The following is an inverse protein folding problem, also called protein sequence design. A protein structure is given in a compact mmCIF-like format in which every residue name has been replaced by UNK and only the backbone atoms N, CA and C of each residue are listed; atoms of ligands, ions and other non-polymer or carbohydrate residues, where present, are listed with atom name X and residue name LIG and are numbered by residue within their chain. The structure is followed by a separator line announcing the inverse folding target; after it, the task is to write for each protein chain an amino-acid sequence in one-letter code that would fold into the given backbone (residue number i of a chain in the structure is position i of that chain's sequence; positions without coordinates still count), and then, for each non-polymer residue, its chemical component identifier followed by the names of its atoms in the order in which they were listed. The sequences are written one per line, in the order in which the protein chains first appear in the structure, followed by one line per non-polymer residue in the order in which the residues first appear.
data_IF_799367176815
#
_entry.id   IF_799367176815
#
_cell.length_a   1.000
_cell.length_b   1.000
_cell.length_c   1.000
_cell.angle_alpha   90.00
_cell.angle_beta   90.00
_cell.angle_gamma   90.00
#
_symmetry.space_group_name_H-M   'P 1'
#
loop_
_entity.id
_entity.type
_entity.pdbx_description
1 polymer ?
#
# COMPACT_ATOMS: atom_id res chain seq x y z
N UNK A 1 -6.61 -12.92 -15.42
CA UNK A 1 -5.60 -13.69 -14.57
C UNK A 1 -5.00 -12.97 -13.61
N UNK A 2 -3.93 -12.51 -14.53
CA UNK A 2 -3.08 -12.00 -13.50
C UNK A 2 -3.49 -10.45 -12.69
N UNK A 3 -4.53 -9.87 -13.04
CA UNK A 3 -4.83 -8.61 -12.23
C UNK A 3 -5.50 -9.57 -10.98
N UNK A 4 -6.43 -10.27 -10.95
CA UNK A 4 -6.90 -11.02 -9.60
C UNK A 4 -5.65 -11.29 -8.92
N UNK A 5 -4.42 -12.21 -9.34
CA UNK A 5 -3.77 -12.53 -8.71
C UNK A 5 -2.63 -11.32 -8.22
N UNK A 6 -2.71 -10.27 -8.51
CA UNK A 6 -1.82 -9.21 -8.08
C UNK A 6 -2.98 -8.55 -6.70
N UNK A 7 -4.31 -8.51 -6.76
CA UNK A 7 -4.96 -7.96 -5.91
C UNK A 7 -4.84 -9.12 -5.03
N UNK A 8 -5.43 -10.44 -5.27
CA UNK A 8 -4.68 -11.47 -3.92
C UNK A 8 -4.05 -11.74 -3.44
N UNK A 9 -2.59 -11.59 -3.81
CA UNK A 9 -0.97 -10.80 -3.19
C UNK A 9 -1.49 -9.91 -2.48
N UNK A 10 -2.08 -8.38 -2.80
CA UNK A 10 -2.01 -7.54 -1.72
C UNK A 10 -2.67 -8.23 -0.32
N UNK A 11 -4.10 -8.67 -0.84
CA UNK A 11 -4.92 -9.01 0.19
C UNK A 11 -4.43 -10.26 1.47
N UNK A 12 -3.27 -11.25 0.83
CA UNK A 12 -2.73 -11.68 1.36
C UNK A 12 -1.85 -11.33 2.54
N UNK A 13 -1.60 -10.10 2.15
CA UNK A 13 -0.37 -9.27 3.60
C UNK A 13 -1.46 -8.07 4.44
N UNK A 14 -2.44 -8.04 3.89
CA UNK A 14 -3.69 -7.83 5.08
C UNK A 14 -3.30 -8.03 6.32
N UNK A 15 -3.62 -7.17 7.19
CA UNK A 15 -3.25 -7.26 8.40
C UNK A 15 -4.52 -7.37 8.98
N UNK A 16 -4.87 -8.14 10.09
CA UNK A 16 -5.71 -8.82 11.27
C UNK A 16 -6.87 -7.43 11.42
N UNK A 17 -6.45 -6.82 11.57
CA UNK A 17 -6.75 -5.22 11.83
C UNK A 17 -8.06 -4.56 10.55
N UNK A 18 -7.57 -5.04 9.33
CA UNK A 18 -8.18 -4.90 8.51
C UNK A 18 -7.34 -3.87 7.37
N UNK A 19 -6.34 -3.38 7.86
CA UNK A 19 -5.07 -2.51 7.12
C UNK A 19 -4.36 -3.06 6.27
N UNK A 20 -4.38 -2.76 4.99
CA UNK A 20 -3.49 -3.05 3.89
C UNK A 20 -2.45 -2.17 4.33
N UNK A 21 -1.27 -2.89 3.62
CA UNK A 21 -0.12 -2.24 3.77
C UNK A 21 0.54 -1.42 2.80
N UNK A 22 1.34 0.05 2.70
CA UNK A 22 1.50 0.10 1.33
C UNK A 22 2.56 -0.40 0.90
N UNK A 23 3.29 -1.44 1.60
CA UNK A 23 4.33 -1.89 0.87
C UNK A 23 4.17 -3.72 1.34
N UNK A 24 4.01 -4.39 0.30
CA UNK A 24 4.71 -5.79 0.75
C UNK A 24 6.04 -5.86 -0.18
N UNK A 25 6.70 -6.49 0.76
CA UNK A 25 8.39 -6.84 0.28
C UNK A 25 8.35 -8.07 -0.39
N UNK A 26 8.95 -8.13 -1.51
CA UNK A 26 9.60 -9.69 -1.91
C UNK A 26 10.28 -9.98 -1.07
N UNK A 27 11.00 -11.27 -1.96
CA UNK A 27 11.40 -12.15 -0.80
C UNK A 27 12.79 -11.92 -1.45
N UNK A 28 14.27 -11.55 -0.34
CA UNK A 28 15.35 -11.25 -0.17
C UNK A 28 15.30 -9.60 -1.47
N UNK A 29 14.11 -9.15 -1.51
CA UNK A 29 14.58 -7.45 -1.86
C UNK A 29 15.30 -6.49 -0.70
N UNK A 30 16.70 -6.56 -1.30
CA UNK A 30 17.14 -5.19 -0.21
C UNK A 30 17.38 -3.77 -1.01
N UNK A 31 17.14 -3.73 -2.34
CA UNK A 31 17.49 -2.78 -3.13
C UNK A 31 16.77 -1.15 -2.73
N UNK A 32 15.48 -1.46 -1.83
CA UNK A 32 14.48 -0.24 -0.72
C UNK A 32 14.95 0.00 -0.03
N UNK A 33 14.65 1.56 0.76
CA UNK A 33 15.06 2.05 1.83
C UNK A 33 14.10 2.92 2.20
N UNK A 34 13.69 2.44 3.38
CA UNK A 34 13.33 1.81 4.13
C UNK A 34 12.95 0.46 4.12
N UNK A 35 13.79 -0.38 4.20
CA UNK A 35 13.30 -2.11 3.87
C UNK A 35 12.13 -2.59 5.28
N UNK A 36 12.12 -3.85 4.87
CA UNK A 36 11.46 -4.69 6.49
C UNK A 36 12.00 -4.63 7.59
N UNK A 37 13.29 -4.62 7.76
CA UNK A 37 14.34 -4.50 9.32
C UNK A 37 13.93 -3.39 9.65
N UNK A 38 14.16 -1.64 9.20
CA UNK A 38 13.67 -0.95 9.69
C UNK A 38 12.63 -0.63 9.87
N UNK A 39 11.70 -1.19 9.28
CA UNK A 39 10.10 -0.87 9.84
C UNK A 39 9.69 -1.35 10.53
N UNK A 40 10.66 -2.59 11.21
CA UNK A 40 10.68 -2.86 12.55
C UNK A 40 9.14 -4.33 12.93
N UNK A 41 8.29 -4.24 11.97
CA UNK A 41 7.08 -4.85 11.94
C UNK A 41 6.55 -6.33 11.62
N UNK A 42 7.85 -7.28 12.50
CA UNK A 42 8.26 -8.51 12.47
C UNK A 42 7.36 -8.72 13.76
N UNK A 43 7.16 -7.98 14.89
CA UNK A 43 6.97 -8.18 16.17
C UNK A 43 5.30 -7.59 16.00
N UNK A 44 4.64 -6.99 15.18
CA UNK A 44 3.61 -6.47 14.94
C UNK A 44 2.26 -7.89 14.80
N UNK A 45 2.20 -8.12 16.09
CA UNK A 45 0.64 -9.71 16.27
C UNK A 45 0.14 -9.24 15.08
N UNK A 46 -0.21 -8.11 14.83
CA UNK A 46 -1.78 -8.15 13.70
C UNK A 46 -1.16 -8.29 12.38
N UNK A 47 0.30 -8.47 12.02
CA UNK A 47 0.83 -8.54 10.69
C UNK A 47 0.57 -9.96 10.30
N UNK A 48 0.03 -10.42 8.80
CA UNK A 48 0.08 -11.65 8.89
C UNK A 48 1.53 -12.51 8.63
N UNK A 49 1.43 -13.15 9.64
CA UNK A 49 3.01 -14.70 9.65
C UNK A 49 3.52 -14.27 8.49
N UNK A 50 4.59 -14.93 8.03
CA UNK A 50 5.63 -14.82 6.63
C UNK A 50 5.39 -13.96 6.20
N UNK A 51 4.60 -12.44 6.17
CA UNK A 51 4.62 -11.92 4.76
C UNK A 51 5.22 -10.73 5.68
N UNK A 52 6.65 -9.97 5.12
CA UNK A 52 6.89 -9.00 5.01
C UNK A 52 6.58 -7.43 4.95
N UNK A 53 5.91 -6.80 5.56
CA UNK A 53 5.31 -5.56 4.89
C UNK A 53 5.56 -4.09 6.17
N UNK A 54 5.00 -3.26 5.42
CA UNK A 54 5.54 -1.75 6.25
C UNK A 54 4.26 -1.41 7.24
N UNK A 55 4.26 -1.08 8.44
CA UNK A 55 3.32 -0.45 8.89
C UNK A 55 2.42 0.74 9.26
N UNK A 56 2.25 1.14 7.57
CA UNK A 56 1.48 2.40 7.10
C UNK A 56 0.91 1.77 5.86
N UNK A 57 -0.03 2.71 5.97
CA UNK A 57 -1.23 2.17 4.28
C UNK A 57 -1.01 2.99 3.33
N UNK A 58 -1.80 3.12 2.27
CA UNK A 58 -1.87 4.04 0.96
C UNK A 58 -3.72 4.02 0.89
N UNK A 59 -3.83 4.81 0.15
CA UNK A 59 -4.80 5.28 -0.46
C UNK A 59 -5.89 4.11 -0.89
N UNK A 60 -7.20 4.42 -0.47
CA UNK A 60 -7.78 2.67 -1.16
C UNK A 60 -8.43 2.98 -2.25
N UNK A 61 -7.76 2.48 -3.24
CA UNK A 61 -8.28 3.03 -4.86
C UNK A 61 -8.22 1.54 -5.41
N UNK A 62 -8.35 -0.13 -4.19
CA UNK A 62 -8.07 -1.26 -4.88
C UNK A 62 -10.07 -1.46 -5.03
N UNK A 63 -10.94 -0.72 -4.59
CA UNK A 63 -11.98 -0.98 -5.11
C UNK A 63 -12.73 -0.47 -6.32
N UNK A 64 -11.91 0.55 -6.82
CA UNK A 64 -11.80 0.64 -8.19
C UNK A 64 -11.60 -0.41 -8.64
N UNK A 65 -9.69 -0.67 -8.38
CA UNK A 65 -9.43 -1.93 -9.69
C UNK A 65 -10.27 -3.01 -9.73
N UNK A 66 -10.86 -3.76 -8.31
CA UNK A 66 -11.87 -4.29 -8.65
C UNK A 66 -12.92 -4.28 -9.49
N UNK A 67 -13.55 -3.30 -9.42
CA UNK A 67 -14.70 -2.96 -10.34
C UNK A 67 -14.43 -3.09 -11.68
N UNK A 68 -13.25 -2.42 -11.86
CA UNK A 68 -12.41 -2.70 -13.37
C UNK A 68 -13.04 -4.30 -14.17
N UNK A 69 -11.82 -4.95 -12.68
CA UNK A 69 -11.75 -6.52 -13.82
C UNK A 69 -13.25 -7.16 -13.23
N UNK A 70 -13.96 -6.54 -12.43
CA UNK A 70 -15.59 -7.40 -12.69
C UNK A 70 -16.19 -6.69 -14.07
N UNK A 71 -16.45 -5.35 -14.41
CA UNK A 71 -16.34 -5.27 -15.61
C UNK A 71 -16.46 -5.50 -17.08
N UNK A 72 -14.50 -6.02 -16.63
CA UNK A 72 -13.99 -6.31 -17.76
C UNK A 72 -13.87 -8.56 -18.04
N UNK A 73 -13.91 -8.83 -17.05
CA UNK A 73 -14.85 -10.49 -16.98
C UNK A 73 -16.10 -10.58 -17.52
N UNK A 74 -17.01 -9.26 -16.54
CA UNK A 74 -18.46 -10.04 -17.27
C UNK A 74 -18.36 -9.54 -18.97
N UNK A 75 -17.77 -8.42 -19.51
CA UNK A 75 -17.69 -8.02 -21.22
C UNK A 75 -16.93 -9.12 -22.26
N UNK A 76 -16.00 -10.07 -21.33
CA UNK A 76 -15.27 -11.19 -21.84
C UNK A 76 -16.30 -12.33 -22.29
N UNK A 77 -16.88 -12.82 -20.85
CA UNK A 77 -17.76 -13.79 -20.33
C UNK A 77 -17.16 -14.50 -20.47
N UNK A 78 -17.82 -16.31 -20.15
CA UNK A 78 -17.32 -17.03 -20.18
C UNK A 78 -16.59 -17.43 -18.84
N UNK A 79 -15.55 -17.90 -18.55
CA UNK A 79 -13.96 -18.18 -17.72
C UNK A 79 -13.38 -17.18 -17.45
N UNK A 80 -13.35 -15.74 -17.83
CA UNK A 80 -13.17 -14.81 -17.20
C UNK A 80 -14.22 -14.13 -16.61
N UNK A 81 -15.39 -14.06 -17.01
CA UNK A 81 -16.50 -13.56 -15.60
C UNK A 81 -16.41 -14.60 -14.34
N UNK A 82 -16.57 -15.75 -14.85
CA UNK A 82 -16.69 -16.78 -14.05
C UNK A 82 -15.32 -15.99 -12.29
N UNK A 83 -14.17 -16.78 -12.85
CA UNK A 83 -13.20 -15.87 -12.30
C UNK A 83 -12.96 -14.61 -11.39
N UNK A 84 -13.82 -13.46 -12.68
CA UNK A 84 -13.70 -12.61 -11.65
C UNK A 84 -15.15 -12.41 -10.07
N UNK A 85 -16.25 -13.25 -10.73
CA UNK A 85 -17.08 -13.03 -9.79
C UNK A 85 -16.43 -13.86 -8.87
N UNK A 86 -16.08 -14.91 -8.86
CA UNK A 86 -15.66 -16.01 -7.73
C UNK A 86 -14.47 -15.17 -6.70
N UNK A 87 -13.72 -14.33 -7.41
CA UNK A 87 -12.94 -13.47 -6.98
C UNK A 87 -13.22 -12.85 -6.03
N UNK A 88 -14.62 -11.92 -6.39
CA UNK A 88 -15.01 -10.63 -5.80
C UNK A 88 -15.77 -11.65 -4.23
N UNK A 89 -16.95 -12.78 -4.75
CA UNK A 89 -17.18 -13.56 -3.51
C UNK A 89 -15.98 -14.14 -2.58
N UNK A 90 -14.79 -14.62 -2.82
CA UNK A 90 -14.02 -15.15 -2.13
C UNK A 90 -13.13 -13.81 -1.30
N UNK A 91 -13.21 -12.73 -2.04
CA UNK A 91 -12.23 -11.75 -1.61
C UNK A 91 -13.48 -10.25 -0.86
N UNK A 92 -14.68 -10.40 -0.92
CA UNK A 92 -15.40 -9.34 -0.31
C UNK A 92 -15.12 -9.22 1.23
N UNK A 93 -15.20 -10.05 2.26
CA UNK A 93 -14.95 -10.03 3.39
C UNK A 93 -13.66 -8.93 3.86
N UNK A 94 -12.32 -9.24 3.03
CA UNK A 94 -10.94 -8.46 2.99
C UNK A 94 -11.29 -7.02 2.90
N UNK A 95 -11.95 -6.87 1.80
CA UNK A 95 -11.88 -5.60 1.03
C UNK A 95 -13.08 -4.87 2.37
N UNK A 96 -14.18 -5.29 3.03
CA UNK A 96 -14.87 -4.80 3.44
C UNK A 96 -14.06 -4.42 5.11
N UNK A 97 -13.24 -5.35 5.37
CA UNK A 97 -12.52 -5.16 6.40
C UNK A 97 -11.39 -4.15 6.36
N UNK A 98 -10.56 -3.65 5.29
CA UNK A 98 -10.07 -2.80 4.79
C UNK A 98 -10.84 -1.19 5.25
N UNK A 99 -12.28 -1.14 4.43
CA UNK A 99 -12.88 -0.07 4.20
C UNK A 99 -13.34 0.60 5.73
N UNK A 100 -13.90 -1.09 6.68
CA UNK A 100 -13.84 -0.79 7.92
C UNK A 100 -12.85 0.31 9.21
N UNK A 101 -11.79 -0.64 8.49
CA UNK A 101 -10.32 -0.20 9.78
C UNK A 101 -10.32 1.01 9.21
N UNK A 102 -10.29 2.01 8.04
CA UNK A 102 -10.45 3.19 7.32
C UNK A 102 -11.33 4.27 8.62
N UNK A 103 -12.70 3.42 7.94
CA UNK A 103 -13.92 4.48 8.81
C UNK A 103 -13.74 4.43 10.49
N UNK A 104 -12.76 3.22 10.94
CA UNK A 104 -12.74 3.37 12.43
C UNK A 104 -11.73 4.05 13.27
N UNK A 105 -10.32 3.33 12.33
CA UNK A 105 -8.89 3.87 12.81
C UNK A 105 -8.38 4.71 12.40
N UNK A 106 -8.43 5.34 11.11
CA UNK A 106 -8.23 6.73 11.11
C UNK A 106 -9.19 7.88 10.84
N UNK A 107 -10.22 7.64 11.27
CA UNK A 107 -11.77 8.32 11.38
C UNK A 107 -12.32 8.20 12.79
N UNK A 108 -11.74 7.95 13.85
CA UNK A 108 -12.41 7.73 15.12
C UNK A 108 -13.70 8.62 16.02
N UNK A 109 -13.09 10.02 15.39
CA UNK A 109 -14.29 11.01 15.59
C UNK A 109 -15.47 10.82 14.68
N UNK A 110 -15.53 10.05 13.85
CA UNK A 110 -16.45 9.97 12.71
C UNK A 110 -16.89 11.69 11.97
N UNK A 111 -16.20 11.85 11.39
CA UNK A 111 -15.87 13.53 10.84
C UNK A 111 -15.89 13.01 9.06
N UNK A 112 -15.69 12.20 8.86
CA UNK A 112 -15.83 11.56 7.48
C UNK A 112 -14.57 11.96 6.84
N UNK A 113 -13.75 12.21 7.69
CA UNK A 113 -12.04 12.33 7.07
C UNK A 113 -10.99 11.28 7.44
N UNK A 114 -9.99 11.44 6.66
CA UNK A 114 -8.83 10.19 6.91
C UNK A 114 -7.82 11.02 7.46
N UNK A 115 -7.36 10.72 9.01
CA UNK A 115 -6.16 10.74 9.43
C UNK A 115 -5.15 10.13 9.40
N UNK A 116 -4.20 11.01 8.61
CA UNK A 116 -2.75 10.73 8.14
C UNK A 116 -1.68 10.90 9.32
N UNK A 117 -1.02 9.72 9.58
CA UNK A 117 0.24 9.53 10.49
C UNK A 117 1.20 9.67 10.00
N UNK A 118 1.51 9.57 8.43
CA UNK A 118 3.16 9.81 7.48
C UNK A 118 2.44 9.82 6.66
N UNK A 119 3.51 11.77 5.71
CA UNK A 119 3.19 12.30 4.24
C UNK A 119 3.30 11.02 3.67
N UNK A 120 3.62 9.91 3.62
CA UNK A 120 3.69 8.92 2.53
C UNK A 120 2.40 7.92 2.60
N UNK A 121 1.66 7.76 3.31
CA UNK A 121 0.51 7.58 3.90
C UNK A 121 -0.85 8.13 2.33
N UNK A 122 -0.29 8.98 1.76
CA UNK A 122 -1.02 10.23 0.86
C UNK A 122 -0.90 9.62 -0.71
N UNK A 123 0.58 8.81 -0.82
CA UNK A 123 1.20 8.43 -1.97
C UNK A 123 1.76 10.16 -2.50
N UNK A 124 2.04 10.86 -2.07
CA UNK A 124 2.76 12.60 -1.91
C UNK A 124 3.47 12.82 -1.22
N UNK A 125 4.84 11.75 -1.09
CA UNK A 125 5.83 11.99 0.20
C UNK A 125 6.00 13.31 0.55
N UNK A 126 6.44 13.94 -0.55
CA UNK A 126 7.16 15.20 -0.72
C UNK A 126 6.10 16.58 -1.21
N UNK A 127 5.00 16.26 -1.11
CA UNK A 127 3.78 17.54 -1.46
C UNK A 127 3.84 18.86 -0.26
N UNK A 128 4.07 19.56 -0.46
CA UNK A 128 3.68 21.06 0.25
C UNK A 128 2.24 20.98 1.02
N UNK A 129 1.90 20.10 0.59
CA UNK A 129 0.75 19.96 2.12
C UNK A 129 1.27 19.26 3.13
N UNK A 130 2.68 18.72 3.54
CA UNK A 130 3.18 18.49 4.50
C UNK A 130 4.00 19.00 4.85
N UNK A 131 4.61 20.67 4.18
CA UNK A 131 5.52 21.27 4.97
C UNK A 131 5.10 22.01 6.29
N UNK A 132 4.21 22.21 6.31
CA UNK A 132 3.73 22.64 7.79
C UNK A 132 3.47 21.78 8.76
N UNK A 133 3.08 20.60 8.78
CA UNK A 133 2.92 19.19 9.70
C UNK A 133 4.88 19.07 9.79
N UNK A 134 5.24 18.46 8.79
CA UNK A 134 6.31 18.27 9.08
C UNK A 134 7.58 19.18 9.71
N UNK A 135 7.00 20.61 9.62
CA UNK A 135 8.21 21.31 10.01
C UNK A 135 8.05 21.74 11.58
N UNK A 136 6.54 21.13 12.41
CA UNK A 136 6.68 20.75 13.78
C UNK A 136 7.16 19.27 14.16
N UNK A 137 7.63 17.98 13.11
CA UNK A 137 8.19 17.62 13.45
C UNK A 137 9.94 17.33 14.39
N UNK A 138 10.02 17.12 15.36
CA UNK A 138 11.53 17.40 15.99
C UNK A 138 11.71 15.72 15.90
N UNK A 139 12.98 15.36 15.57
CA UNK A 139 13.43 13.97 15.12
C UNK A 139 14.11 14.09 16.42
N UNK A 140 14.30 12.99 17.56
CA UNK A 140 15.32 12.29 18.53
C UNK A 140 16.72 12.03 17.72
N UNK A 141 16.72 11.37 18.87
CA UNK A 141 17.90 10.18 18.29
C UNK A 141 17.61 9.33 16.94
N UNK A 142 18.21 9.63 16.06
CA UNK A 142 17.92 8.96 15.01
C UNK A 142 18.87 7.78 14.71
N UNK A 143 19.02 6.78 14.54
CA UNK A 143 20.16 5.44 14.35
C UNK A 143 20.64 5.88 12.71
N UNK A 144 21.69 5.57 12.66
CA UNK A 144 22.48 6.35 11.02
C UNK A 144 21.46 4.96 10.44
N UNK A 145 21.34 6.03 9.07
CA UNK A 145 21.29 4.98 7.78
C UNK A 145 21.34 6.02 6.24
N UNK A 146 21.58 4.66 5.42
CA UNK A 146 22.25 5.33 4.32
C UNK A 146 20.65 4.98 3.03
N UNK A 147 20.61 6.35 2.71
CA UNK A 147 19.37 5.99 1.78
C UNK A 147 19.73 5.52 0.46
N UNK A 148 18.62 4.56 -0.05
CA UNK A 148 18.94 4.03 -1.10
C UNK A 148 18.14 4.84 -1.91
N UNK A 149 18.70 6.11 -3.46
CA UNK A 149 18.21 7.06 -4.26
C UNK A 149 18.33 6.25 -5.32
N UNK A 150 16.91 5.94 -6.22
CA UNK A 150 17.64 5.68 -7.73
C UNK A 150 18.52 6.45 -8.27
N UNK A 151 19.83 5.75 -8.78
CA UNK A 151 20.92 6.61 -9.59
C UNK A 151 20.18 7.56 -10.05
N UNK A 152 20.60 8.96 -10.49
CA UNK A 152 19.94 10.15 -10.97
C UNK A 152 19.82 9.41 -12.60
N UNK A 153 18.81 9.43 -13.52
CA UNK A 153 18.39 9.41 -14.91
C UNK A 153 19.83 9.92 -15.63
N UNK A 154 20.48 9.11 -15.95
CA UNK A 154 21.38 9.20 -17.19
C UNK A 154 20.86 10.57 -18.02
N UNK A 155 21.01 11.74 -17.86
CA UNK A 155 20.83 12.81 -18.86
C UNK A 155 21.74 12.19 -20.12
N UNK A 156 20.04 11.69 -21.35
CA UNK A 156 20.73 11.63 -22.25
C UNK A 156 21.96 12.71 -22.72
N UNK A 157 23.14 12.67 -23.14
CA UNK A 157 23.62 13.65 -23.84
C UNK A 157 23.40 13.35 -25.59
N UNK A 158 22.20 14.49 -25.31
CA UNK A 158 21.89 14.65 -27.25
C UNK A 158 23.44 14.79 -27.48
N UNK A 159 23.93 13.74 -28.57
CA UNK A 159 25.02 14.06 -29.11
C UNK A 159 24.71 14.94 -30.54
N UNK A 160 25.68 16.17 -30.32
CA UNK A 160 25.29 17.72 -31.11
C UNK A 160 25.50 16.74 -32.63
N UNK A 161 24.84 17.03 -33.56
CA UNK A 161 24.95 17.13 -35.13
C UNK A 161 25.76 17.82 -35.33
#
# INVERSE_FOLDING_TARGET
MLAITELRTLLSAQWSTGMIPHIVFSENSTDYFPGFDRWGTGSAKARPSGIESSGICQPPVHSIALRHILDRGRENGGADREAAESFLDESFDGWLAWHRWLATVRDPDATGLIEIHHGRESGFDNSPRWDGPYARVQPGTVPAFTRRRHPPRRRLQRAAR
#
